data_IF_090053167613
#
_entry.id   IF_090053167613
#
_cell.length_a   1.000
_cell.length_b   1.000
_cell.length_c   1.000
_cell.angle_alpha   90.00
_cell.angle_beta   90.00
_cell.angle_gamma   90.00
#
_symmetry.space_group_name_H-M   'P 1'
#
loop_
_entity.id
_entity.type
_entity.pdbx_description
1 polymer ?
#
# COMPACT_ATOMS: atom_id res chain seq x y z
N UNK A 1 2.85 -28.41 23.62
CA UNK A 1 1.91 -27.93 22.76
C UNK A 1 1.85 -28.27 21.59
N UNK A 2 0.42 -29.06 21.16
CA UNK A 2 0.78 -29.83 19.31
C UNK A 2 0.08 -28.69 18.41
N UNK A 3 0.19 -28.65 17.03
CA UNK A 3 0.06 -28.50 15.59
C UNK A 3 -1.17 -29.18 15.51
N UNK A 4 -2.15 -29.31 15.64
CA UNK A 4 -3.72 -29.72 14.67
C UNK A 4 -3.57 -29.77 12.68
N UNK A 5 -3.24 -28.57 12.10
CA UNK A 5 -3.19 -28.23 10.97
C UNK A 5 -2.26 -26.69 11.26
N UNK A 6 -1.51 -26.84 10.24
CA UNK A 6 -0.52 -25.79 10.04
C UNK A 6 -0.90 -24.72 9.01
N UNK A 7 -1.75 -25.13 8.51
CA UNK A 7 -2.68 -23.65 7.24
C UNK A 7 -3.87 -24.01 7.34
N UNK A 8 -4.66 -23.18 9.04
CA UNK A 8 -6.30 -23.26 8.85
C UNK A 8 -6.74 -22.47 7.76
N UNK A 9 -6.23 -21.07 7.22
CA UNK A 9 -7.12 -20.53 6.74
C UNK A 9 -5.75 -19.30 6.12
N UNK A 10 -6.13 -18.41 5.30
CA UNK A 10 -5.44 -17.37 4.57
C UNK A 10 -6.28 -15.96 5.00
N UNK A 11 -5.36 -15.06 5.16
CA UNK A 11 -5.70 -13.87 5.40
C UNK A 11 -5.25 -13.11 4.78
N UNK A 12 -6.50 -11.69 4.76
CA UNK A 12 -5.35 -11.16 3.71
C UNK A 12 -4.89 -9.37 4.59
N UNK A 13 -4.23 -8.76 4.24
CA UNK A 13 -3.47 -7.67 5.26
C UNK A 13 -4.50 -6.67 5.98
N UNK A 14 -5.51 -6.31 5.21
CA UNK A 14 -6.88 -5.70 5.45
C UNK A 14 -7.59 -6.48 7.11
N UNK A 15 -8.02 -8.28 6.94
CA UNK A 15 -8.05 -8.41 7.93
C UNK A 15 -7.43 -8.54 9.05
N UNK A 16 -6.22 -8.70 8.69
CA UNK A 16 -4.65 -8.64 9.78
C UNK A 16 -5.13 -7.32 10.36
N UNK A 17 -4.72 -6.08 9.66
CA UNK A 17 -5.06 -5.05 9.69
C UNK A 17 -5.92 -4.59 10.76
N UNK A 18 -7.02 -4.80 10.62
CA UNK A 18 -8.40 -4.44 11.24
C UNK A 18 -8.39 -5.96 12.86
N UNK A 19 -8.37 -6.20 12.80
CA UNK A 19 -8.04 -7.48 13.81
C UNK A 19 -6.68 -6.75 15.10
N UNK A 20 -5.68 -6.06 14.21
CA UNK A 20 -4.34 -5.67 14.95
C UNK A 20 -4.81 -4.44 16.01
N UNK A 21 -5.55 -3.39 15.04
CA UNK A 21 -6.41 -2.43 15.16
C UNK A 21 -7.24 -2.62 16.61
N UNK A 22 -8.54 -3.51 16.41
CA UNK A 22 -9.39 -3.82 17.49
C UNK A 22 -8.79 -4.32 19.21
N UNK A 23 -7.75 -4.90 18.73
CA UNK A 23 -6.98 -5.51 20.14
C UNK A 23 -6.46 -4.24 20.49
N UNK A 24 -5.31 -3.31 19.97
CA UNK A 24 -5.23 -2.11 20.54
C UNK A 24 -6.30 -1.42 21.22
N UNK A 25 -7.28 -1.11 20.43
CA UNK A 25 -8.16 -0.70 20.68
C UNK A 25 -8.76 -1.17 22.23
N UNK A 26 -8.83 -2.16 22.25
CA UNK A 26 -9.83 -3.58 23.67
C UNK A 26 -8.28 -3.19 25.01
N UNK A 27 -7.17 -3.04 24.32
CA UNK A 27 -5.88 -2.97 25.36
C UNK A 27 -5.86 -1.39 26.04
N UNK A 28 -5.98 -0.71 25.25
CA UNK A 28 -6.53 0.92 25.45
C UNK A 28 -7.65 1.21 26.33
N UNK A 29 -8.66 0.70 26.20
CA UNK A 29 -9.91 0.71 27.13
C UNK A 29 -9.43 0.04 28.03
N UNK A 30 -9.01 -0.78 28.19
CA UNK A 30 -9.28 -2.11 29.49
C UNK A 30 -8.43 -1.66 30.96
N UNK A 31 -8.53 -1.64 32.00
CA UNK A 31 -8.36 -1.83 33.25
C UNK A 31 -7.08 -2.88 33.19
N UNK A 32 -5.76 -2.53 34.24
CA UNK A 32 -4.25 -2.77 34.09
C UNK A 32 -4.08 -4.25 34.08
N UNK A 33 -5.57 -5.20 34.47
CA UNK A 33 -5.06 -6.78 34.40
C UNK A 33 -5.29 -7.11 33.16
N UNK A 34 -5.55 -6.97 31.86
CA UNK A 34 -5.99 -7.50 31.20
C UNK A 34 -4.49 -6.38 29.71
N UNK A 35 -3.55 -6.06 30.17
CA UNK A 35 -2.37 -5.61 29.46
C UNK A 35 -1.84 -6.69 28.58
N UNK A 36 -1.86 -6.63 27.59
CA UNK A 36 -0.84 -7.36 26.35
C UNK A 36 0.23 -7.68 26.72
N UNK A 37 0.94 -8.84 26.46
CA UNK A 37 2.59 -8.65 26.93
C UNK A 37 3.23 -8.08 25.85
N UNK A 38 4.44 -7.85 26.74
CA UNK A 38 5.58 -6.45 26.09
C UNK A 38 5.93 -6.34 24.37
N UNK A 39 5.90 -8.39 23.86
CA UNK A 39 6.72 -8.28 23.31
C UNK A 39 5.57 -8.78 21.71
N UNK A 40 4.42 -8.97 22.21
CA UNK A 40 3.29 -8.79 21.50
C UNK A 40 2.37 -7.23 21.20
N UNK A 41 3.05 -6.75 22.20
CA UNK A 41 2.74 -5.47 22.11
C UNK A 41 3.20 -4.68 21.04
N UNK A 42 4.47 -4.94 21.12
CA UNK A 42 5.53 -4.42 20.39
C UNK A 42 5.28 -4.87 18.65
N UNK A 43 5.21 -6.62 18.64
CA UNK A 43 5.36 -6.69 17.12
C UNK A 43 3.94 -6.27 16.82
N UNK A 44 2.53 -6.16 17.50
CA UNK A 44 1.53 -5.61 16.49
C UNK A 44 1.46 -4.10 16.55
N UNK A 45 2.59 -3.47 17.22
CA UNK A 45 2.83 -2.00 16.50
C UNK A 45 3.89 -1.68 15.38
N UNK A 46 4.65 -2.89 15.82
CA UNK A 46 5.57 -2.88 14.12
C UNK A 46 4.54 -3.49 12.85
N UNK A 47 4.14 -4.46 13.09
CA UNK A 47 2.97 -4.91 11.63
C UNK A 47 2.49 -3.61 11.38
N UNK A 48 1.05 -3.44 12.41
CA UNK A 48 0.43 -2.09 11.51
C UNK A 48 1.60 -0.80 10.77
N UNK A 49 2.42 -0.37 11.79
CA UNK A 49 3.30 0.15 11.31
C UNK A 49 3.77 0.25 9.61
N UNK A 50 4.24 -1.35 9.57
CA UNK A 50 4.47 -1.57 8.15
C UNK A 50 3.34 -1.95 7.22
N UNK A 51 2.66 -1.75 7.79
CA UNK A 51 0.93 -2.01 6.88
C UNK A 51 0.76 -0.26 6.52
N UNK A 52 0.85 0.42 6.97
CA UNK A 52 0.46 2.13 7.36
C UNK A 52 1.42 2.73 6.36
N UNK A 53 2.55 2.27 6.35
CA UNK A 53 3.73 2.89 5.46
C UNK A 53 3.63 2.55 3.60
N UNK A 54 3.85 3.88 3.10
CA UNK A 54 3.93 3.93 1.58
C UNK A 54 5.25 2.74 1.15
N UNK A 55 5.24 1.98 -0.03
CA UNK A 55 3.93 1.86 -0.94
C UNK A 55 2.86 0.97 -0.44
N UNK A 56 2.31 0.64 0.48
CA UNK A 56 1.32 -0.23 0.88
C UNK A 56 0.21 0.27 0.46
N UNK A 57 -0.88 -0.49 0.04
CA UNK A 57 -2.17 0.13 0.11
C UNK A 57 -3.22 0.42 1.37
N UNK A 58 -2.31 0.38 2.42
CA UNK A 58 -3.25 0.55 3.71
C UNK A 58 -2.78 1.73 4.16
N UNK A 59 -1.72 2.73 3.88
CA UNK A 59 -1.25 3.70 4.55
C UNK A 59 -2.24 4.86 4.56
N UNK A 60 -3.25 5.12 4.25
CA UNK A 60 -4.15 6.31 3.95
C UNK A 60 -5.79 5.51 3.95
N UNK A 61 -5.70 4.08 5.19
CA UNK A 61 -6.97 3.27 4.72
C UNK A 61 -7.92 4.10 6.03
N UNK A 62 -7.17 4.55 7.06
CA UNK A 62 -7.96 5.39 8.21
C UNK A 62 -8.36 6.91 7.36
N UNK A 63 -8.22 7.49 6.15
CA UNK A 63 -8.62 8.58 5.96
C UNK A 63 -9.10 8.56 5.19
N UNK A 64 -9.12 7.39 3.43
CA UNK A 64 -10.05 7.03 2.58
C UNK A 64 -10.99 6.30 2.86
N UNK A 65 -10.62 5.15 3.61
CA UNK A 65 -11.48 3.66 3.69
C UNK A 65 -11.61 2.70 2.41
N UNK A 66 -10.47 2.68 1.74
CA UNK A 66 -10.43 1.83 0.19
C UNK A 66 -11.04 0.65 0.35
N UNK A 67 -10.55 0.33 1.73
CA UNK A 67 -10.57 -1.61 2.10
C UNK A 67 -11.65 -1.54 3.33
N UNK A 68 -12.65 -2.63 2.86
CA UNK A 68 -13.48 -2.77 3.75
C UNK A 68 -14.19 -4.74 3.50
N UNK A 69 -14.74 -5.18 4.44
CA UNK A 69 -14.74 -6.51 4.03
C UNK A 69 -16.04 -6.64 2.91
N UNK A 70 -16.76 -5.21 2.92
CA UNK A 70 -17.71 -5.57 1.46
C UNK A 70 -17.38 -5.26 0.00
N UNK A 71 -15.79 -4.24 0.15
CA UNK A 71 -14.79 -4.03 -0.99
C UNK A 71 -14.23 -5.86 -1.45
N UNK A 72 -13.76 -6.12 -0.30
CA UNK A 72 -13.61 -7.75 -0.69
C UNK A 72 -14.63 -8.45 -1.08
N UNK A 73 -15.51 -8.82 -1.00
CA UNK A 73 -16.49 -9.62 -1.30
C UNK A 73 -17.01 -8.87 -2.51
N UNK A 74 -17.06 -7.81 -3.05
CA UNK A 74 -17.36 -7.46 -4.56
C UNK A 74 -16.28 -7.41 -5.53
N UNK A 75 -14.65 -7.22 -4.93
CA UNK A 75 -13.76 -7.85 -5.78
C UNK A 75 -13.65 -8.95 -5.75
N UNK A 76 -14.33 -10.18 -5.09
CA UNK A 76 -14.32 -11.55 -5.14
C UNK A 76 -15.67 -12.04 -6.28
N UNK A 77 -15.85 -11.40 -5.86
CA UNK A 77 -17.56 -11.60 -7.00
C UNK A 77 -17.40 -11.50 -8.26
N UNK A 78 -16.76 -9.77 -8.86
CA UNK A 78 -15.87 -9.19 -9.82
C UNK A 78 -15.17 -10.35 -10.85
N UNK A 79 -14.16 -10.72 -9.50
CA UNK A 79 -13.32 -11.77 -10.42
C UNK A 79 -13.84 -12.84 -10.39
N UNK A 80 -14.49 -13.50 -10.31
CA UNK A 80 -14.99 -14.46 -10.51
C UNK A 80 -15.86 -14.81 -11.34
N UNK A 81 -16.81 -13.68 -11.63
CA UNK A 81 -17.52 -13.45 -12.96
C UNK A 81 -16.75 -13.20 -14.40
N UNK A 82 -15.62 -12.54 -14.37
CA UNK A 82 -14.95 -11.75 -15.23
C UNK A 82 -13.78 -12.89 -15.51
N UNK A 83 -13.19 -13.20 -14.65
CA UNK A 83 -11.87 -13.84 -14.88
C UNK A 83 -11.99 -15.06 -14.02
N UNK A 84 -12.63 -15.89 -14.35
CA UNK A 84 -12.79 -17.57 -13.79
C UNK A 84 -11.52 -17.94 -13.15
N UNK A 85 -10.76 -17.69 -14.25
CA UNK A 85 -8.90 -18.69 -14.39
C UNK A 85 -8.25 -18.06 -12.94
N UNK A 86 -7.99 -16.68 -12.04
CA UNK A 86 -7.65 -16.03 -11.45
C UNK A 86 -8.12 -17.12 -10.13
N UNK A 87 -6.44 -17.76 -9.63
CA UNK A 87 -6.69 -18.09 -8.57
C UNK A 87 -7.09 -17.92 -7.79
N UNK A 88 -7.64 -18.50 -5.51
CA UNK A 88 -7.49 -17.74 -4.90
C UNK A 88 -6.65 -16.95 -4.14
N UNK A 89 -5.22 -17.53 -4.48
CA UNK A 89 -3.93 -17.07 -4.21
C UNK A 89 -3.14 -15.46 -4.93
N UNK A 90 -4.05 -15.71 -6.33
CA UNK A 90 -3.54 -14.46 -7.06
C UNK A 90 -5.01 -13.71 -6.84
N UNK A 91 -6.24 -13.79 -6.37
CA UNK A 91 -6.87 -12.27 -5.77
C UNK A 91 -6.65 -11.80 -4.77
N UNK A 92 -6.29 -13.07 -3.82
CA UNK A 92 -5.65 -12.54 -2.26
C UNK A 92 -4.09 -11.07 -2.48
N UNK A 93 -3.38 -11.91 -3.45
CA UNK A 93 -2.42 -10.90 -3.61
C UNK A 93 -2.83 -9.70 -5.09
N UNK A 94 -3.67 -9.70 -5.63
CA UNK A 94 -4.32 -8.53 -6.18
C UNK A 94 -4.57 -7.65 -5.63
N UNK A 95 -5.93 -8.32 -4.36
CA UNK A 95 -6.08 -7.51 -3.09
C UNK A 95 -5.30 -6.54 -1.82
N UNK A 96 -4.03 -7.68 -1.93
CA UNK A 96 -3.13 -7.15 -0.90
C UNK A 96 -2.07 -6.12 -1.62
N UNK A 97 -2.25 -5.94 -3.02
CA UNK A 97 -1.06 -5.37 -3.30
C UNK A 97 -1.56 -4.17 -3.97
N UNK A 98 -2.87 -4.10 -4.52
CA UNK A 98 -3.63 -3.58 -5.23
C UNK A 98 -2.62 -2.81 -6.79
N UNK A 99 -2.94 -3.91 -7.66
CA UNK A 99 -1.98 -3.21 -9.11
C UNK A 99 -3.15 -2.14 -9.52
N UNK A 100 -2.34 -1.17 -9.47
CA UNK A 100 -2.62 0.12 -10.87
C UNK A 100 -2.48 0.09 -12.18
N UNK A 101 -1.53 -0.71 -12.60
CA UNK A 101 -1.14 -0.93 -13.60
C UNK A 101 -0.29 -2.65 -14.30
N UNK A 102 -0.50 -2.77 -15.45
CA UNK A 102 -0.06 -3.99 -16.19
C UNK A 102 1.18 -4.71 -15.59
N UNK A 103 2.47 -3.75 -15.39
CA UNK A 103 3.60 -4.30 -14.98
C UNK A 103 3.24 -5.17 -14.06
N UNK A 104 2.40 -4.16 -12.88
CA UNK A 104 2.54 -5.01 -11.57
C UNK A 104 1.65 -5.88 -11.08
N UNK A 105 0.51 -6.15 -12.01
CA UNK A 105 -0.23 -7.10 -12.32
C UNK A 105 0.59 -8.32 -13.04
N UNK A 106 1.69 -8.23 -14.05
CA UNK A 106 2.20 -9.31 -14.52
C UNK A 106 3.02 -9.84 -13.33
N UNK A 107 3.21 -9.17 -12.46
CA UNK A 107 4.23 -9.95 -11.14
C UNK A 107 3.05 -10.75 -10.36
N UNK A 108 2.14 -10.30 -9.86
CA UNK A 108 1.18 -11.20 -9.51
C UNK A 108 0.96 -12.43 -10.22
N UNK A 109 0.26 -12.28 -11.46
CA UNK A 109 -0.49 -13.22 -11.88
C UNK A 109 0.34 -13.80 -12.67
N UNK A 110 0.84 -15.60 -12.78
CA UNK A 110 1.27 -16.18 -13.39
C UNK A 110 1.36 -16.17 -14.89
N UNK A 111 2.19 -15.97 -15.83
CA UNK A 111 1.60 -15.78 -17.23
C UNK A 111 0.70 -15.17 -17.95
N UNK A 112 0.40 -13.89 -17.07
CA UNK A 112 -0.25 -13.59 -17.41
C UNK A 112 -0.49 -13.15 -18.95
N UNK A 113 0.10 -12.82 -19.64
CA UNK A 113 0.28 -12.59 -21.18
C UNK A 113 -0.05 -14.05 -22.25
N UNK A 114 0.10 -14.82 -21.35
CA UNK A 114 -0.28 -16.11 -22.13
C UNK A 114 -1.90 -16.17 -21.60
N UNK A 115 -2.29 -15.38 -20.61
CA UNK A 115 -4.09 -16.38 -20.00
C UNK A 115 -4.76 -14.95 -20.59
N UNK A 116 -4.29 -13.88 -20.99
CA UNK A 116 -5.45 -12.51 -20.78
C UNK A 116 -4.78 -11.76 -22.26
N UNK A 117 -6.15 -11.35 -23.25
CA UNK A 117 -5.55 -10.36 -24.11
C UNK A 117 -4.88 -8.83 -23.46
N UNK A 118 -4.01 -8.22 -24.17
CA UNK A 118 -4.00 -6.60 -23.86
C UNK A 118 -5.21 -5.98 -22.85
N UNK A 119 -6.65 -6.08 -23.78
CA UNK A 119 -7.11 -5.35 -23.47
C UNK A 119 -8.25 -6.44 -21.98
N UNK A 120 -8.08 -7.63 -21.94
CA UNK A 120 -8.27 -8.10 -20.72
C UNK A 120 -7.76 -7.80 -19.80
N UNK A 121 -6.28 -7.97 -19.45
CA UNK A 121 -5.28 -7.11 -18.90
C UNK A 121 -5.58 -5.89 -18.33
N UNK A 122 -5.91 -4.98 -19.13
CA UNK A 122 -6.55 -3.38 -18.78
C UNK A 122 -7.58 -3.58 -18.08
N UNK A 123 -8.53 -4.45 -18.24
CA UNK A 123 -9.84 -4.35 -17.74
C UNK A 123 -9.78 -5.11 -16.28
N UNK A 124 -8.46 -5.79 -15.79
CA UNK A 124 -8.35 -6.36 -14.88
C UNK A 124 -7.82 -5.32 -13.95
N UNK A 125 -7.00 -4.43 -14.29
CA UNK A 125 -6.54 -3.23 -14.01
C UNK A 125 -7.48 -2.41 -13.61
N UNK A 126 -8.35 -1.71 -14.70
CA UNK A 126 -9.58 -0.83 -14.29
C UNK A 126 -10.86 -1.77 -13.56
N UNK A 127 -10.34 -2.45 -13.16
CA UNK A 127 -11.69 -3.30 -12.16
C UNK A 127 -11.13 -3.74 -10.66
N UNK A 128 -9.98 -3.26 -10.66
CA UNK A 128 -9.20 -3.15 -9.14
C UNK A 128 -9.06 -1.72 -8.73
N UNK A 129 -9.01 -0.52 -9.72
CA UNK A 129 -9.18 0.18 -9.62
C UNK A 129 -10.31 1.30 -9.30
N UNK A 130 -11.47 0.42 -9.93
CA UNK A 130 -12.74 0.89 -9.57
C UNK A 130 -13.28 0.59 -8.25
N UNK A 131 -12.54 -0.86 -7.56
CA UNK A 131 -12.91 -1.43 -6.64
C UNK A 131 -12.22 -0.81 -5.76
N UNK A 132 -10.60 -1.03 -5.60
CA UNK A 132 -10.27 -0.25 -4.26
C UNK A 132 -9.36 1.00 -4.01
N UNK A 133 -10.03 1.82 -5.81
CA UNK A 133 -9.45 2.93 -5.74
C UNK A 133 -7.99 3.48 -6.19
N UNK A 134 -7.30 4.16 -6.33
CA UNK A 134 -6.18 4.35 -6.76
C UNK A 134 -5.70 5.48 -5.79
N UNK A 135 -4.00 5.79 -5.32
CA UNK A 135 -3.87 6.48 -5.11
C UNK A 135 -3.45 7.82 -5.89
N UNK A 136 -3.54 8.97 -4.97
CA UNK A 136 -3.51 10.45 -5.74
C UNK A 136 -2.08 10.66 -6.46
N UNK A 137 -2.34 10.91 -7.26
CA UNK A 137 -0.73 11.30 -8.62
C UNK A 137 0.31 12.59 -7.65
N UNK A 138 1.44 11.82 -6.46
CA UNK A 138 2.14 12.44 -5.86
C UNK A 138 2.65 14.16 -7.04
N UNK A 139 2.21 15.00 -6.54
CA UNK A 139 2.73 16.20 -6.93
C UNK A 139 4.14 16.09 -7.24
N UNK A 140 4.11 16.13 -9.02
CA UNK A 140 5.57 16.11 -9.64
C UNK A 140 6.07 17.42 -9.22
N UNK A 141 6.97 16.80 -8.66
CA UNK A 141 8.36 17.85 -7.99
C UNK A 141 8.44 18.90 -9.60
N UNK A 142 7.97 19.78 -9.70
CA UNK A 142 9.19 20.46 -10.82
C UNK A 142 10.94 20.75 -10.28
N UNK A 143 11.60 19.61 -11.51
CA UNK A 143 12.46 19.98 -11.38
C UNK A 143 13.06 21.38 -11.51
N UNK A 144 13.41 22.27 -10.39
CA UNK A 144 13.79 23.23 -10.93
C UNK A 144 14.85 23.73 -11.78
N UNK A 145 14.35 24.36 -12.90
CA UNK A 145 15.43 25.50 -13.46
C UNK A 145 16.28 25.85 -12.94
N UNK A 146 17.48 25.64 -12.65
CA UNK A 146 18.66 26.10 -12.52
C UNK A 146 18.77 27.19 -13.57
N UNK A 147 18.18 28.15 -13.23
CA UNK A 147 18.96 29.44 -14.18
C UNK A 147 20.29 29.56 -13.90
N UNK A 148 20.92 30.18 -15.50
CA UNK A 148 21.78 30.47 -15.20
C UNK A 148 21.97 31.79 -15.50
N UNK A 149 22.56 32.46 -13.66
CA UNK A 149 22.90 33.82 -13.63
C UNK A 149 23.99 34.22 -13.92
N UNK A 150 24.34 34.98 -15.14
CA UNK A 150 25.75 35.57 -15.76
C UNK A 150 25.43 37.12 -15.07
N UNK A 151 26.53 36.90 -14.06
CA UNK A 151 26.71 38.47 -12.80
C UNK A 151 28.23 39.12 -12.96
N UNK A 152 28.41 39.63 -13.89
CA UNK A 152 29.89 40.02 -13.93
C UNK A 152 30.08 41.02 -12.60
N UNK A 153 31.39 40.75 -11.62
CA UNK A 153 31.86 41.10 -10.58
C UNK A 153 32.37 42.28 -11.02
N UNK A 154 32.74 43.68 -11.39
CA UNK A 154 33.26 44.33 -11.09
C UNK A 154 32.95 45.34 -10.02
N UNK A 155 34.06 45.13 -9.35
CA UNK A 155 34.29 45.81 -8.22
C UNK A 155 35.70 46.29 -7.61
N UNK A 156 36.21 47.90 -8.33
CA UNK A 156 36.86 48.54 -7.67
C UNK A 156 37.18 49.03 -6.16
N UNK A 157 38.02 49.04 -5.72
CA UNK A 157 38.10 49.18 -4.09
C UNK A 157 39.96 49.95 -4.45
N UNK A 158 39.24 51.38 -3.97
CA UNK A 158 40.29 52.41 -3.53
C UNK A 158 40.87 51.88 -2.40
N UNK A 159 42.19 52.02 -2.33
CA UNK A 159 42.89 51.83 -0.70
C UNK A 159 44.00 53.06 -0.95
N UNK A 160 43.49 54.43 -0.35
CA UNK A 160 44.38 54.97 0.22
C UNK A 160 45.14 55.05 1.50
N UNK A 161 46.89 55.69 1.45
CA UNK A 161 47.40 55.75 3.00
C UNK A 161 47.50 54.89 3.83
N UNK A 162 49.23 54.80 4.03
CA UNK A 162 49.93 54.30 5.50
C UNK A 162 51.25 54.23 5.33
N UNK A 163 51.82 55.08 4.95
CA UNK A 163 53.55 55.01 5.34
C UNK A 163 53.80 56.29 5.74
#
# INVERSE_FOLDING_TARGET
>A
MKILEAQSAVLTNYEVYQHLTDIRKRNNSSQPKRRMPEDAFRLSKEVLEYLETKPYPLHDQKEKQHYSQATLELLCEKLAEKFPDITKAEGLAIFDVRPTNIPVLAIIVESLEDRYTEEEQQQLVDLVIEVLGQDDPEPEEEEGEEGAEDGDAVQSVETANGA
#
